data_IF_552098886603
#
_entry.id   IF_552098886603
#
_cell.length_a   1.000
_cell.length_b   1.000
_cell.length_c   1.000
_cell.angle_alpha   90.00
_cell.angle_beta   90.00
_cell.angle_gamma   90.00
#
_symmetry.space_group_name_H-M   'P 1'
#
loop_
_entity.id
_entity.type
_entity.pdbx_description
1 polymer ?
#
# COMPACT_ATOMS: atom_id res chain seq x y z
N UNK A 1 -11.45 10.32 24.96
CA UNK A 1 -10.76 11.38 24.29
C UNK A 1 -9.21 10.75 24.06
N UNK A 2 -9.02 10.57 22.63
CA UNK A 2 -8.18 9.28 22.32
C UNK A 2 -6.73 10.00 21.82
N UNK A 3 -6.57 11.31 22.24
CA UNK A 3 -5.23 12.10 21.88
C UNK A 3 -3.90 12.46 23.01
N UNK A 4 -4.72 12.27 24.36
CA UNK A 4 -3.32 12.09 26.10
C UNK A 4 -2.98 10.76 25.97
N UNK A 5 -1.31 11.22 25.56
CA UNK A 5 -0.09 10.14 25.60
C UNK A 5 0.11 9.49 24.55
N UNK A 6 -0.54 9.79 23.74
CA UNK A 6 -0.09 9.27 21.82
C UNK A 6 1.51 10.37 21.50
N UNK A 7 1.96 9.35 20.94
CA UNK A 7 3.35 10.24 20.45
C UNK A 7 3.79 10.03 18.84
N UNK A 8 4.33 10.58 18.23
CA UNK A 8 4.85 11.05 17.12
C UNK A 8 6.49 10.45 16.57
N UNK A 9 6.52 9.57 15.94
CA UNK A 9 8.20 9.66 15.76
C UNK A 9 8.25 10.05 14.35
N UNK A 10 9.14 10.82 14.90
CA UNK A 10 9.44 12.31 13.22
C UNK A 10 10.87 11.83 12.94
N UNK A 11 11.10 12.07 11.41
CA UNK A 11 12.40 11.77 10.53
C UNK A 11 12.58 13.50 10.22
N UNK A 12 13.65 13.62 9.93
CA UNK A 12 14.40 14.99 9.87
C UNK A 12 14.33 15.17 8.06
N UNK A 13 14.02 14.63 7.84
CA UNK A 13 13.99 14.95 5.64
C UNK A 13 12.58 14.77 5.92
N UNK A 14 11.90 13.51 6.05
CA UNK A 14 10.32 13.07 5.77
C UNK A 14 9.26 13.83 6.80
N UNK A 15 9.73 14.27 7.87
CA UNK A 15 9.00 14.87 8.97
C UNK A 15 7.76 13.97 9.68
N UNK A 16 6.86 13.87 10.26
CA UNK A 16 5.87 12.71 10.95
C UNK A 16 6.04 11.78 10.23
N UNK A 17 6.38 10.79 10.63
CA UNK A 17 6.27 9.27 10.05
C UNK A 17 5.26 8.17 10.50
N UNK A 18 5.11 8.24 11.67
CA UNK A 18 4.30 7.24 12.45
C UNK A 18 3.86 7.67 13.68
N UNK A 19 2.82 7.37 14.49
CA UNK A 19 2.04 7.61 15.83
C UNK A 19 2.04 6.49 16.60
N UNK A 20 1.92 6.77 17.83
CA UNK A 20 2.15 5.76 18.62
C UNK A 20 1.56 5.60 19.80
N UNK A 21 0.42 4.92 20.75
CA UNK A 21 -0.39 5.00 21.74
C UNK A 21 0.67 5.80 23.14
N UNK A 22 1.26 5.10 23.08
CA UNK A 22 2.66 5.53 24.35
C UNK A 22 3.77 5.88 24.15
N UNK A 23 4.25 6.49 25.70
CA UNK A 23 5.82 6.82 25.30
C UNK A 23 6.92 5.71 25.36
N UNK A 24 6.43 4.93 26.03
CA UNK A 24 7.61 3.34 26.14
C UNK A 24 7.41 2.91 24.34
N UNK A 25 6.29 2.59 23.57
CA UNK A 25 6.43 2.22 22.55
C UNK A 25 6.95 3.11 21.60
N UNK A 26 6.63 4.60 21.63
CA UNK A 26 7.87 5.22 20.70
C UNK A 26 8.80 5.34 21.04
N UNK A 27 9.78 5.40 22.12
CA UNK A 27 11.04 5.13 22.59
C UNK A 27 11.69 4.17 21.74
N UNK A 28 11.15 3.34 22.01
CA UNK A 28 11.47 2.24 21.20
C UNK A 28 11.35 1.84 20.04
N UNK A 29 10.17 2.54 19.45
CA UNK A 29 10.46 2.79 17.60
C UNK A 29 11.03 3.78 17.18
N UNK A 30 11.78 4.79 18.06
CA UNK A 30 13.24 5.63 17.98
C UNK A 30 14.35 4.82 17.95
N UNK A 31 14.12 3.97 18.65
CA UNK A 31 15.41 3.08 19.30
C UNK A 31 15.71 1.72 17.79
N UNK A 32 14.57 1.46 17.10
CA UNK A 32 14.72 0.95 15.90
C UNK A 32 14.91 1.15 15.01
N UNK A 33 14.64 2.30 14.49
CA UNK A 33 14.29 3.70 13.69
C UNK A 33 15.89 3.96 13.50
N UNK A 34 16.45 4.53 14.18
CA UNK A 34 17.47 5.37 14.64
C UNK A 34 18.95 4.43 13.73
N UNK A 35 19.29 3.32 13.69
CA UNK A 35 20.49 2.35 13.19
C UNK A 35 19.98 2.38 11.70
N UNK A 36 18.49 2.38 11.38
CA UNK A 36 18.46 2.27 9.76
C UNK A 36 19.01 3.49 9.09
N UNK A 37 18.42 4.55 9.97
CA UNK A 37 18.72 6.35 9.07
C UNK A 37 19.86 7.02 9.65
N UNK A 38 20.99 5.55 10.12
CA UNK A 38 22.27 6.57 10.76
C UNK A 38 23.45 6.63 9.77
N UNK A 39 23.49 6.04 8.89
CA UNK A 39 24.17 5.92 7.52
C UNK A 39 23.91 7.07 6.51
N UNK A 40 22.72 7.65 6.92
CA UNK A 40 22.43 8.69 5.43
C UNK A 40 22.29 10.15 6.12
N UNK A 41 22.48 10.09 7.39
CA UNK A 41 22.74 11.48 8.23
C UNK A 41 21.51 11.92 8.89
N UNK A 42 19.76 11.02 8.70
CA UNK A 42 18.83 11.41 9.24
C UNK A 42 18.90 11.36 10.75
N UNK A 43 18.13 12.24 11.16
CA UNK A 43 17.74 12.52 12.83
C UNK A 43 16.40 12.08 12.89
N UNK A 44 16.15 11.08 13.73
CA UNK A 44 15.02 10.14 14.23
C UNK A 44 14.82 10.50 16.07
N UNK A 45 13.61 11.10 15.92
CA UNK A 45 13.04 11.78 17.40
C UNK A 45 11.51 11.42 17.83
N UNK A 46 11.00 11.83 18.88
CA UNK A 46 9.67 11.62 19.05
C UNK A 46 9.31 12.67 20.10
N UNK A 47 7.89 12.42 19.40
CA UNK A 47 6.92 14.56 19.83
C UNK A 47 5.95 14.18 20.20
N UNK A 48 4.97 15.04 21.00
CA UNK A 48 3.73 14.86 21.45
C UNK A 48 2.69 14.79 20.69
N UNK A 49 1.91 13.84 20.23
CA UNK A 49 0.98 13.86 19.04
C UNK A 49 -0.06 15.36 18.93
N UNK A 50 -0.40 16.02 18.00
CA UNK A 50 -0.84 16.88 17.85
C UNK A 50 -2.29 16.14 16.78
N UNK A 51 -3.79 16.36 17.39
CA UNK A 51 -4.61 15.71 16.30
C UNK A 51 -4.66 16.12 15.04
N UNK A 52 -4.08 17.33 14.66
CA UNK A 52 -4.06 17.97 13.09
C UNK A 52 -2.89 16.87 12.58
N UNK A 53 -1.93 15.74 13.48
CA UNK A 53 -0.75 15.16 12.33
C UNK A 53 -1.81 13.45 12.64
N UNK A 54 -2.20 12.95 13.51
CA UNK A 54 -3.08 11.58 13.47
C UNK A 54 -3.62 11.67 12.51
N UNK A 55 -4.53 12.16 11.65
CA UNK A 55 -5.65 12.20 10.31
C UNK A 55 -4.80 11.29 9.73
N UNK A 56 -3.75 11.46 9.31
CA UNK A 56 -2.69 11.22 7.84
C UNK A 56 -1.60 9.86 8.56
N UNK A 57 -1.38 9.80 9.93
CA UNK A 57 -0.36 8.46 10.10
C UNK A 57 -0.91 7.40 10.72
N UNK A 58 -0.13 6.62 10.08
CA UNK A 58 -0.74 4.93 10.96
C UNK A 58 -0.18 5.04 12.40
N UNK A 59 -0.91 4.34 13.18
CA UNK A 59 -1.47 4.35 14.70
C UNK A 59 -0.76 3.19 15.01
N UNK A 60 0.73 2.57 15.12
CA UNK A 60 1.20 1.38 15.30
C UNK A 60 0.91 1.26 17.28
N UNK A 61 0.69 0.53 17.35
CA UNK A 61 0.02 0.01 18.85
C UNK A 61 0.70 -1.00 19.26
N UNK A 62 1.21 -2.35 18.75
CA UNK A 62 2.19 -3.18 19.46
C UNK A 62 3.56 -3.51 19.06
N UNK A 63 4.64 -4.03 19.47
CA UNK A 63 5.78 -3.99 19.38
C UNK A 63 6.52 -4.58 18.03
N UNK A 64 5.47 -5.73 17.44
CA UNK A 64 5.67 -6.02 16.25
C UNK A 64 5.72 -5.36 15.25
N UNK A 65 4.28 -4.18 15.57
CA UNK A 65 4.10 -3.17 14.23
C UNK A 65 5.00 -1.98 14.19
N UNK A 66 5.74 -2.06 15.34
CA UNK A 66 7.02 -1.05 15.40
C UNK A 66 8.45 -1.72 15.29
N UNK A 67 8.83 -2.32 14.74
CA UNK A 67 9.64 -3.37 13.86
C UNK A 67 10.12 -2.78 12.32
N UNK A 68 11.68 -2.25 12.19
CA UNK A 68 11.63 -2.02 10.88
C UNK A 68 12.14 -2.77 10.05
N UNK A 69 11.30 -2.37 8.79
CA UNK A 69 11.35 -3.21 7.71
C UNK A 69 11.96 -2.65 6.61
N UNK A 70 12.37 -3.29 5.72
CA UNK A 70 12.23 -2.66 4.15
C UNK A 70 11.11 -3.26 3.27
N UNK A 71 9.94 -2.15 2.87
CA UNK A 71 8.64 -2.23 2.37
C UNK A 71 9.25 -2.14 1.18
N UNK A 72 8.75 -3.22 0.18
CA UNK A 72 9.18 -3.30 -1.41
C UNK A 72 8.03 -3.05 -1.92
N UNK A 73 7.56 -1.96 -2.85
CA UNK A 73 6.41 -1.93 -3.64
C UNK A 73 6.87 -1.88 -5.13
N UNK A 74 6.05 -2.75 -5.38
CA UNK A 74 6.08 -3.10 -7.08
C UNK A 74 4.86 -1.95 -7.73
N UNK A 75 5.04 -1.56 -8.87
CA UNK A 75 4.03 -1.01 -9.78
C UNK A 75 4.24 -1.18 -11.07
N UNK A 76 3.15 -1.66 -11.89
CA UNK A 76 2.86 -1.90 -13.08
C UNK A 76 2.07 -0.52 -14.04
N UNK A 77 2.70 -0.38 -14.76
CA UNK A 77 1.41 1.04 -15.50
C UNK A 77 2.21 1.18 -16.56
N UNK A 78 0.90 0.84 -17.43
CA UNK A 78 1.00 0.56 -19.52
C UNK A 78 1.90 -0.27 -19.17
N UNK A 79 1.75 -1.85 -18.29
CA UNK A 79 2.92 -2.76 -18.76
C UNK A 79 4.53 -2.35 -18.86
N UNK A 80 4.94 -1.44 -17.93
CA UNK A 80 6.18 -1.13 -17.46
C UNK A 80 6.06 -1.18 -16.06
N UNK A 81 7.09 -2.04 -15.54
CA UNK A 81 7.19 -2.48 -14.17
C UNK A 81 8.35 -1.65 -13.45
N UNK A 82 7.82 -0.94 -12.23
CA UNK A 82 8.83 -0.34 -11.35
C UNK A 82 8.82 -0.76 -10.16
N UNK A 83 9.79 -0.73 -9.75
CA UNK A 83 10.06 -0.83 -8.27
C UNK A 83 10.70 0.07 -7.28
N UNK A 84 10.14 0.39 -5.79
CA UNK A 84 11.01 1.06 -4.60
C UNK A 84 10.71 0.35 -3.76
N UNK A 85 11.58 0.90 -2.91
CA UNK A 85 11.99 0.15 -1.50
C UNK A 85 12.37 1.42 -0.55
N UNK A 86 11.63 1.03 0.78
CA UNK A 86 12.13 2.09 1.72
C UNK A 86 12.09 1.21 3.06
N UNK A 87 12.78 2.13 3.97
CA UNK A 87 12.94 1.46 5.63
C UNK A 87 11.71 2.12 5.93
N UNK A 88 10.24 1.40 6.86
CA UNK A 88 9.27 1.68 7.70
C UNK A 88 9.30 0.86 8.51
N UNK A 89 8.13 1.44 9.62
CA UNK A 89 7.87 0.43 10.44
C UNK A 89 6.90 -0.81 10.01
N UNK A 90 6.97 -2.05 10.21
CA UNK A 90 5.90 -3.30 9.83
C UNK A 90 4.70 -2.98 10.16
N UNK A 91 3.94 -2.41 11.14
CA UNK A 91 2.86 -1.75 10.64
C UNK A 91 2.11 -1.08 9.59
N UNK A 92 3.26 -0.09 9.02
CA UNK A 92 2.50 0.64 7.87
C UNK A 92 2.64 -0.26 6.66
N UNK A 93 3.36 -1.33 6.19
CA UNK A 93 3.47 -2.09 4.93
C UNK A 93 1.80 -3.08 4.87
N UNK A 94 1.48 -2.33 3.97
CA UNK A 94 0.02 -2.72 3.32
C UNK A 94 -0.16 -4.13 2.24
N UNK A 95 0.32 -4.98 3.26
CA UNK A 95 0.92 -6.32 2.24
C UNK A 95 -0.61 -6.75 1.36
N UNK A 96 -0.60 -6.22 -0.23
CA UNK A 96 -1.35 -6.64 -0.87
C UNK A 96 -1.45 -6.41 -2.34
N UNK A 97 -2.16 -6.55 -3.13
CA UNK A 97 -2.63 -6.09 -4.09
C UNK A 97 -3.20 -5.00 -4.30
N UNK A 98 -2.80 -3.58 -5.15
CA UNK A 98 -4.52 -2.55 -5.41
C UNK A 98 -4.04 -2.20 -6.67
N UNK A 99 -5.30 -1.77 -6.98
CA UNK A 99 -5.24 -0.83 -8.63
C UNK A 99 -6.40 -1.54 -9.57
N UNK A 100 -6.07 -0.96 -10.60
CA UNK A 100 -6.83 -1.66 -11.89
C UNK A 100 -6.20 -2.41 -12.85
N UNK A 101 -6.39 -2.98 -14.23
CA UNK A 101 -5.79 -2.83 -15.27
C UNK A 101 -4.90 -2.37 -15.74
N UNK A 102 -4.79 -1.22 -15.77
CA UNK A 102 -4.02 -0.24 -16.09
C UNK A 102 -2.50 0.18 -15.34
N UNK A 103 -2.79 -0.02 -13.83
CA UNK A 103 -2.16 0.56 -12.68
C UNK A 103 -2.21 -0.62 -11.80
N UNK A 104 -1.39 -1.47 -11.79
CA UNK A 104 -1.64 -2.57 -10.83
C UNK A 104 -0.29 -2.02 -9.86
N UNK A 105 -0.82 -2.34 -8.59
CA UNK A 105 0.25 -2.24 -7.18
C UNK A 105 0.53 -3.46 -6.42
N UNK A 106 1.68 -3.61 -5.56
CA UNK A 106 1.97 -4.61 -4.89
C UNK A 106 3.41 -4.32 -3.80
N UNK A 107 2.69 -4.28 -2.67
CA UNK A 107 3.64 -4.22 -1.60
C UNK A 107 3.82 -5.11 -0.53
N UNK A 108 4.92 -5.21 -0.11
CA UNK A 108 5.50 -6.42 1.02
C UNK A 108 6.64 -6.41 1.55
N UNK A 109 7.22 -7.06 2.28
CA UNK A 109 8.28 -7.47 3.00
C UNK A 109 9.66 -7.88 2.39
N UNK A 110 8.99 -8.40 0.93
CA UNK A 110 10.67 -8.93 -0.11
C UNK A 110 9.60 -8.40 -1.78
N UNK A 111 10.89 -7.99 -2.23
CA UNK A 111 10.74 -8.37 -3.66
C UNK A 111 9.61 -9.21 -4.27
N UNK A 112 9.89 -10.02 -4.42
CA UNK A 112 8.74 -11.43 -5.12
C UNK A 112 7.66 -11.77 -4.37
N UNK A 113 7.34 -11.05 -3.31
CA UNK A 113 6.00 -10.98 -2.04
C UNK A 113 5.25 -9.51 -3.00
N UNK A 114 5.97 -8.52 -2.97
CA UNK A 114 5.62 -7.34 -3.58
C UNK A 114 4.92 -7.68 -5.25
N UNK A 115 5.99 -8.32 -5.84
CA UNK A 115 5.37 -8.95 -7.42
C UNK A 115 4.61 -9.91 -7.23
N UNK A 116 4.42 -10.84 -6.34
CA UNK A 116 3.10 -11.76 -6.61
C UNK A 116 1.69 -10.81 -6.15
N UNK A 117 1.95 -10.23 -5.50
CA UNK A 117 0.60 -9.54 -5.36
C UNK A 117 0.16 -8.51 -6.38
N UNK A 118 0.91 -8.46 -6.88
CA UNK A 118 0.82 -7.20 -7.87
C UNK A 118 0.17 -8.21 -9.09
N UNK A 119 0.85 -8.98 -8.82
CA UNK A 119 0.40 -10.38 -10.92
C UNK A 119 -1.13 -10.99 -10.14
N UNK A 120 -1.56 -11.26 -8.99
CA UNK A 120 -2.58 -11.49 -8.57
C UNK A 120 -3.40 -10.34 -8.72
N UNK A 121 -3.19 -9.35 -8.61
CA UNK A 121 -3.96 -8.30 -8.53
C UNK A 121 -4.36 -7.74 -10.37
N UNK A 122 -3.96 -8.12 -10.93
CA UNK A 122 -3.43 -8.00 -12.44
C UNK A 122 -4.66 -9.31 -13.01
N UNK A 123 -4.99 -10.74 -12.65
CA UNK A 123 -5.36 -11.93 -13.01
C UNK A 123 -6.79 -11.51 -12.39
N UNK A 124 -7.28 -10.88 -11.44
CA UNK A 124 -8.43 -11.01 -10.55
C UNK A 124 -9.18 -9.80 -11.53
N UNK A 125 -8.62 -9.32 -12.45
CA UNK A 125 -9.79 -8.14 -13.49
C UNK A 125 -9.19 -8.44 -14.35
N UNK A 126 -9.64 -9.87 -15.24
CA UNK A 126 -9.85 -10.47 -16.58
C UNK A 126 -9.92 -9.65 -17.08
N UNK A 127 -9.60 -9.31 -18.24
CA UNK A 127 -10.09 -7.86 -19.14
C UNK A 127 -11.78 -8.53 -19.24
N UNK A 128 -12.70 -6.99 -19.55
CA UNK A 128 -13.80 -7.92 -20.19
C UNK A 128 -14.01 -8.14 -21.51
N UNK A 129 -13.60 -9.48 -21.48
CA UNK A 129 -13.82 -10.24 -23.04
C UNK A 129 -14.43 -8.97 -23.26
N UNK A 130 -13.76 -8.51 -24.28
CA UNK A 130 -13.55 -7.46 -25.83
C UNK A 130 -15.15 -8.05 -25.77
N UNK A 131 -16.14 -7.54 -25.47
CA UNK A 131 -17.51 -8.16 -26.16
C UNK A 131 -17.17 -8.36 -27.60
N UNK A 132 -16.97 -9.22 -27.86
CA UNK A 132 -17.03 -9.46 -29.68
C UNK A 132 -18.21 -9.15 -30.05
N UNK A 133 -18.23 -7.52 -31.09
CA UNK A 133 -19.47 -7.37 -31.18
C UNK A 133 -19.80 -8.21 -32.38
N UNK A 134 -20.15 -9.63 -32.06
CA UNK A 134 -20.69 -10.63 -32.34
C UNK A 134 -21.57 -9.58 -33.70
N UNK A 135 -21.32 -9.96 -35.05
CA UNK A 135 -21.61 -8.96 -35.93
C UNK A 135 -23.25 -9.89 -36.17
N UNK A 136 -23.87 -9.39 -35.49
CA UNK A 136 -25.11 -10.29 -35.93
C UNK A 136 -25.73 -8.75 -37.34
N UNK A 137 -25.98 -10.06 -38.33
CA UNK A 137 -26.78 -9.81 -39.49
C UNK A 137 -27.53 -9.06 -39.36
N UNK A 138 -27.61 -7.95 -39.29
CA UNK A 138 -29.47 -7.18 -39.17
C UNK A 138 -30.17 -7.66 -40.27
N UNK A 139 -29.85 -8.72 -41.30
CA UNK A 139 -30.94 -9.69 -41.79
C UNK A 139 -31.17 -10.83 -40.83
N UNK A 140 -30.52 -11.38 -40.10
CA UNK A 140 -31.33 -12.46 -39.06
C UNK A 140 -31.38 -12.43 -38.14
N UNK A 141 -31.46 -10.77 -37.70
CA UNK A 141 -32.22 -10.31 -36.36
C UNK A 141 -33.58 -9.89 -37.19
N UNK A 142 -33.92 -9.59 -38.10
CA UNK A 142 -34.70 -8.81 -39.03
C UNK A 142 -35.70 -10.00 -39.59
N UNK A 143 -35.45 -11.48 -39.38
CA UNK A 143 -35.67 -12.45 -39.92
C UNK A 143 -37.40 -12.57 -38.82
N UNK A 144 -38.39 -12.51 -40.10
CA UNK A 144 -39.75 -13.23 -39.25
C UNK A 144 -39.84 -14.31 -38.31
N UNK A 145 -39.88 -13.98 -36.63
CA UNK A 145 -39.81 -15.45 -36.33
C UNK A 145 -41.64 -16.45 -36.48
N UNK A 146 -41.02 -17.05 -37.62
CA UNK A 146 -41.81 -18.12 -37.85
C UNK A 146 -42.21 -18.82 -37.37
N UNK A 147 -43.68 -18.95 -37.25
CA UNK A 147 -44.21 -19.28 -35.97
C UNK A 147 -44.15 -20.90 -35.67
N UNK A 148 -43.72 -21.18 -34.52
CA UNK A 148 -43.28 -22.65 -34.18
C UNK A 148 -45.11 -23.42 -34.31
N UNK A 149 -45.14 -24.21 -35.29
CA UNK A 149 -46.52 -25.07 -34.91
C UNK A 149 -46.41 -25.85 -33.98
#
# INVERSE_FOLDING_TARGET
MLFEGMYVVHTSKEGPCAAVLTQVLGDQAVRNLRPAYFDIGERVWLAPARPVQLKDLEVLRTVEEIEVVVRHRVQCWKGEWTSQTKIMFRGQVRCGGLGDRRAVRGEGFSHAQAMSFAEARLELDPAAQEVAIVPFSLEDFLRPRVQLS
#
